data_IF_067131043018
#
_entry.id   IF_067131043018
#
_cell.length_a   1.000
_cell.length_b   1.000
_cell.length_c   1.000
_cell.angle_alpha   90.00
_cell.angle_beta   90.00
_cell.angle_gamma   90.00
#
_symmetry.space_group_name_H-M   'P 1'
#
loop_
_entity.id
_entity.type
_entity.pdbx_description
1 polymer ?
#
# COMPACT_ATOMS: atom_id res chain seq x y z
N UNK A 1 -11.56 -15.20 10.71
CA UNK A 1 -10.40 -15.61 10.22
C UNK A 1 -10.47 -14.41 9.40
N UNK A 2 -9.85 -13.40 9.54
CA UNK A 2 -9.94 -12.53 7.87
C UNK A 2 -8.87 -12.94 7.17
N UNK A 3 -8.98 -13.22 6.19
CA UNK A 3 -7.77 -13.42 4.84
C UNK A 3 -6.99 -12.27 4.86
N UNK A 4 -5.57 -12.06 5.29
CA UNK A 4 -4.76 -10.60 5.44
C UNK A 4 -3.60 -11.30 3.87
N UNK A 5 -4.02 -10.16 3.30
CA UNK A 5 -2.88 -10.02 1.76
C UNK A 5 -1.73 -9.39 1.98
N UNK A 6 -0.47 -10.00 2.29
CA UNK A 6 0.79 -9.17 1.97
C UNK A 6 0.74 -8.23 0.35
N UNK A 7 1.00 -6.80 0.58
CA UNK A 7 0.96 -6.10 -0.51
C UNK A 7 2.50 -5.45 -0.87
N UNK A 8 3.17 -5.24 -1.68
CA UNK A 8 4.00 -4.30 -1.64
C UNK A 8 3.75 -2.98 -2.83
N UNK A 9 3.85 -1.56 -2.58
CA UNK A 9 3.41 -0.89 -3.18
C UNK A 9 4.72 0.13 -3.54
N UNK A 10 5.34 0.68 -4.61
CA UNK A 10 5.84 1.48 -5.20
C UNK A 10 5.75 3.07 -5.13
N UNK A 11 5.44 3.75 -4.50
CA UNK A 11 4.91 5.17 -4.64
C UNK A 11 6.23 6.47 -4.07
N UNK A 12 6.05 7.54 -4.94
CA UNK A 12 6.61 9.03 -4.43
C UNK A 12 6.74 9.56 -2.95
N UNK A 13 8.21 9.34 -2.72
CA UNK A 13 8.38 9.94 -1.49
C UNK A 13 7.43 10.79 -0.67
N UNK A 14 6.87 12.06 -1.14
CA UNK A 14 6.05 12.67 -0.70
C UNK A 14 4.69 12.03 -0.27
N UNK A 15 4.53 11.03 -1.24
CA UNK A 15 3.16 10.41 -1.09
C UNK A 15 3.10 9.43 0.05
N UNK A 16 4.35 9.50 0.88
CA UNK A 16 4.29 7.87 1.99
C UNK A 16 3.54 8.65 3.40
N UNK A 17 3.44 9.63 3.44
CA UNK A 17 3.21 10.16 4.70
C UNK A 17 1.22 9.48 4.86
N UNK A 18 0.48 10.10 3.68
CA UNK A 18 -1.01 10.15 3.08
C UNK A 18 -0.64 8.73 3.31
N UNK A 19 -0.13 7.53 2.61
CA UNK A 19 -0.37 6.63 1.89
C UNK A 19 -0.69 5.58 3.75
N UNK A 20 0.51 6.19 4.23
CA UNK A 20 0.58 5.54 6.03
C UNK A 20 -0.56 5.82 6.42
N UNK A 21 -0.84 6.58 6.15
CA UNK A 21 -2.17 7.04 7.42
C UNK A 21 -3.43 6.70 6.55
N UNK A 22 -3.43 6.59 5.11
CA UNK A 22 -5.09 5.37 4.79
C UNK A 22 -4.95 4.06 5.12
N UNK A 23 -3.33 3.63 4.87
CA UNK A 23 -3.39 2.23 5.49
C UNK A 23 -3.65 1.91 6.84
N UNK A 24 -3.36 2.23 7.42
CA UNK A 24 -3.67 2.86 8.74
C UNK A 24 -4.94 2.83 9.52
N UNK A 25 -6.14 3.57 8.33
CA UNK A 25 -7.02 3.87 8.51
C UNK A 25 -8.25 2.37 8.07
N UNK A 26 -7.65 2.12 7.15
CA UNK A 26 -8.21 0.77 6.56
C UNK A 26 -7.59 -0.65 7.37
N UNK A 27 -7.26 -0.78 8.47
CA UNK A 27 -6.54 -1.12 9.20
C UNK A 27 -5.23 -2.45 8.67
N UNK A 28 -5.20 -1.75 7.90
CA UNK A 28 -3.75 -2.49 7.53
C UNK A 28 -2.54 -2.35 8.49
N UNK A 29 -1.61 -2.64 7.94
CA UNK A 29 -0.17 -3.00 8.60
C UNK A 29 1.19 -2.90 7.94
N UNK A 30 1.98 -1.81 8.63
CA UNK A 30 3.10 -1.56 7.17
C UNK A 30 3.96 -2.92 8.08
N UNK A 31 4.77 -3.69 6.92
CA UNK A 31 5.46 -4.57 7.18
C UNK A 31 7.34 -4.01 7.35
N UNK A 32 7.35 -3.41 6.63
CA UNK A 32 8.77 -2.95 5.89
C UNK A 32 8.45 -1.85 5.05
N UNK A 33 9.56 -0.96 5.21
CA UNK A 33 9.46 0.33 4.33
C UNK A 33 11.04 0.54 3.94
N UNK A 34 11.64 0.96 2.39
CA UNK A 34 12.69 1.33 1.87
C UNK A 34 12.57 2.42 1.14
N UNK A 35 13.82 3.19 1.16
CA UNK A 35 13.43 4.91 0.75
C UNK A 35 14.59 4.74 -0.53
N UNK A 36 14.97 5.29 -1.65
CA UNK A 36 15.35 5.54 -2.57
C UNK A 36 15.06 6.04 -3.73
N UNK A 37 15.39 6.32 -5.25
CA UNK A 37 14.30 6.96 -6.02
C UNK A 37 12.90 7.06 -5.62
N UNK A 38 12.45 5.87 -5.25
CA UNK A 38 10.72 6.24 -4.77
C UNK A 38 11.07 4.90 -3.16
N UNK A 39 9.24 5.19 -2.69
CA UNK A 39 9.25 4.81 -1.43
C UNK A 39 8.68 3.27 -2.40
N UNK A 40 9.55 2.14 -1.31
CA UNK A 40 8.75 0.86 -1.58
C UNK A 40 8.09 0.44 -0.13
N UNK A 41 6.84 0.07 0.15
CA UNK A 41 5.97 -0.57 1.01
C UNK A 41 5.77 -1.80 0.97
N UNK A 42 6.07 -2.35 1.79
CA UNK A 42 5.52 -3.93 1.90
C UNK A 42 4.62 -3.68 3.44
N UNK A 43 3.17 -4.18 2.82
CA UNK A 43 2.23 -3.57 3.97
C UNK A 43 1.03 -5.02 3.35
N UNK A 44 0.61 -5.11 4.99
CA UNK A 44 -0.57 -6.12 4.91
C UNK A 44 -1.83 -5.46 5.40
N UNK A 45 -3.05 -6.18 4.76
CA UNK A 45 -4.35 -5.67 4.86
C UNK A 45 -5.45 -7.12 4.76
N UNK A 46 -6.58 -6.63 5.46
CA UNK A 46 -7.62 -7.34 5.09
C UNK A 46 -7.75 -7.32 3.72
N UNK A 47 -8.18 -8.76 3.05
CA UNK A 47 -8.77 -9.15 1.64
C UNK A 47 -9.40 -8.53 1.27
N UNK A 48 -10.65 -7.89 2.21
CA UNK A 48 -11.96 -7.47 2.06
C UNK A 48 -11.64 -5.83 1.90
N UNK A 49 -10.97 -5.57 1.82
CA UNK A 49 -9.90 -4.02 2.14
C UNK A 49 -9.32 -3.72 1.17
N UNK A 50 -8.40 -4.58 0.41
CA UNK A 50 -7.59 -4.68 -0.36
C UNK A 50 -7.79 -3.03 -2.01
N UNK A 51 -9.09 -3.55 -2.36
CA UNK A 51 -9.58 -2.89 -3.51
C UNK A 51 -9.84 -1.36 -3.25
N UNK A 52 -10.45 -1.24 -2.19
CA UNK A 52 -10.17 0.29 -1.27
C UNK A 52 -8.66 0.86 -1.04
N UNK A 53 -7.81 -0.12 -0.24
CA UNK A 53 -6.68 0.64 -0.18
C UNK A 53 -5.84 0.88 -1.88
N UNK A 54 -5.95 -0.05 -2.78
CA UNK A 54 -5.51 0.25 -4.25
C UNK A 54 -6.03 1.18 -4.72
N UNK A 55 -6.79 1.55 -4.90
CA UNK A 55 -7.77 2.37 -5.50
C UNK A 55 -7.46 3.69 -4.47
N UNK A 56 -7.37 3.97 -3.33
CA UNK A 56 -7.34 4.79 -2.61
C UNK A 56 -5.78 5.87 -2.64
N UNK A 57 -4.90 4.73 -2.86
CA UNK A 57 -2.95 4.98 -3.14
C UNK A 57 -2.92 5.41 -4.65
N UNK A 58 -3.81 4.71 -5.60
CA UNK A 58 -3.89 5.03 -7.07
C UNK A 58 -4.45 6.84 -7.39
N UNK A 59 -5.14 6.34 -6.60
CA UNK A 59 -6.15 8.11 -6.65
C UNK A 59 -5.07 9.48 -6.00
N UNK A 60 -4.54 8.88 -5.01
CA UNK A 60 -3.52 9.72 -3.99
C UNK A 60 -2.00 10.08 -5.12
N UNK A 61 -1.79 9.29 -5.67
CA UNK A 61 -0.21 9.31 -6.34
C UNK A 61 -0.54 9.88 -7.94
N UNK A 62 -1.49 9.70 -8.18
CA UNK A 62 -2.61 10.34 -9.62
C UNK A 62 -2.39 9.27 -10.36
N UNK A 63 -2.28 7.52 -10.41
CA UNK A 63 -1.85 6.87 -10.84
C UNK A 63 -0.27 6.42 -10.76
N UNK A 64 0.56 7.13 -10.09
CA UNK A 64 1.96 6.94 -10.19
C UNK A 64 2.47 5.46 -9.17
N UNK A 65 1.20 4.75 -8.32
CA UNK A 65 1.94 3.57 -7.67
C UNK A 65 1.86 2.72 -8.29
N UNK A 66 2.72 1.76 -8.02
CA UNK A 66 3.06 0.41 -8.42
C UNK A 66 2.89 -0.66 -7.64
N UNK A 67 2.57 -1.65 -8.07
CA UNK A 67 2.14 -2.32 -6.90
C UNK A 67 2.85 -3.93 -7.60
N UNK A 68 3.63 -4.49 -6.64
CA UNK A 68 3.93 -5.91 -6.73
C UNK A 68 3.52 -6.73 -5.69
N UNK A 69 2.70 -7.60 -5.98
CA UNK A 69 2.36 -8.33 -4.94
C UNK A 69 1.08 -8.73 -5.92
N UNK A 70 0.96 -10.27 -6.43
CA UNK A 70 -0.67 -10.80 -6.98
C UNK A 70 -0.03 -12.29 -7.75
N UNK A 71 0.15 -13.65 -6.88
CA UNK A 71 0.16 -14.47 -7.58
C UNK A 71 1.74 -15.32 -7.76
N UNK A 72 1.88 -16.10 -6.78
CA UNK A 72 2.32 -17.05 -7.24
C UNK A 72 1.46 -18.07 -6.03
#
# INVERSE_FOLDING_TARGET
MELRRRLTVTLPLPMVGEARSQLARLGGELLSESYAAMADLSLVIGESREEELRRTLDDLTRGAARWSGGGE
#
